data_IF_818833076902
#
_entry.id   IF_818833076902
#
_cell.length_a   1.000
_cell.length_b   1.000
_cell.length_c   1.000
_cell.angle_alpha   90.00
_cell.angle_beta   90.00
_cell.angle_gamma   90.00
#
_symmetry.space_group_name_H-M   'P 1'
#
loop_
_entity.id
_entity.type
_entity.pdbx_description
1 polymer ?
#
# COMPACT_ATOMS: atom_id res chain seq x y z
N UNK A 1 5.40 4.29 35.69
CA UNK A 1 5.88 2.83 34.82
C UNK A 1 4.82 2.01 34.18
N UNK A 2 3.44 1.78 34.47
CA UNK A 2 3.21 0.98 33.40
C UNK A 2 2.73 1.49 31.90
N UNK A 3 2.62 3.08 31.97
CA UNK A 3 2.47 3.62 30.35
C UNK A 3 3.62 3.10 29.51
N UNK A 4 4.98 2.97 30.52
CA UNK A 4 6.51 3.36 29.65
C UNK A 4 6.69 1.52 29.75
N UNK A 5 5.88 0.68 30.27
CA UNK A 5 5.51 -1.09 30.45
C UNK A 5 4.84 -1.18 28.85
N UNK A 6 3.72 -0.75 28.87
CA UNK A 6 2.83 -0.58 27.10
C UNK A 6 3.44 -0.51 25.93
N UNK A 7 3.77 0.87 26.10
CA UNK A 7 4.74 1.43 25.41
C UNK A 7 5.92 0.62 24.21
N UNK A 8 6.63 0.04 25.58
CA UNK A 8 7.90 -0.93 25.59
C UNK A 8 6.89 -2.38 24.35
N UNK A 9 5.93 -2.78 25.32
CA UNK A 9 5.50 -4.08 25.14
C UNK A 9 5.01 -3.92 23.43
N UNK A 10 4.68 -3.05 23.26
CA UNK A 10 3.92 -2.38 21.60
C UNK A 10 5.22 -2.43 20.48
N UNK A 11 5.97 -1.99 21.01
CA UNK A 11 7.09 -1.70 20.18
C UNK A 11 7.54 -3.05 19.70
N UNK A 12 7.85 -4.20 21.07
CA UNK A 12 8.29 -5.07 20.85
C UNK A 12 7.42 -5.96 20.26
N UNK A 13 6.41 -5.97 19.94
CA UNK A 13 5.46 -6.53 19.30
C UNK A 13 5.41 -6.20 18.19
N UNK A 14 5.51 -4.85 17.74
CA UNK A 14 5.60 -4.79 15.92
C UNK A 14 6.99 -5.56 15.62
N UNK A 15 8.20 -5.36 16.15
CA UNK A 15 9.34 -5.75 15.80
C UNK A 15 9.13 -7.08 15.39
N UNK A 16 8.44 -8.13 16.54
CA UNK A 16 8.11 -9.40 16.26
C UNK A 16 7.61 -9.62 15.22
N UNK A 17 6.40 -8.86 14.73
CA UNK A 17 5.72 -9.30 13.71
C UNK A 17 5.96 -8.89 12.30
N UNK A 18 6.76 -7.52 12.17
CA UNK A 18 7.56 -7.53 10.97
C UNK A 18 9.05 -8.21 10.95
N UNK A 19 9.71 -9.09 12.10
CA UNK A 19 10.35 -10.16 11.67
C UNK A 19 10.52 -11.42 11.59
N UNK A 20 8.58 -11.34 11.38
CA UNK A 20 7.97 -12.79 11.71
C UNK A 20 8.47 -13.59 9.87
N UNK A 21 9.39 -14.75 9.52
CA UNK A 21 8.76 -14.92 8.20
C UNK A 21 7.53 -15.54 7.83
N UNK A 22 6.90 -15.93 8.76
CA UNK A 22 5.27 -16.32 8.79
C UNK A 22 4.29 -14.86 8.39
N UNK A 23 4.54 -13.94 9.28
CA UNK A 23 3.50 -12.56 9.15
C UNK A 23 4.16 -11.21 8.25
N UNK A 24 5.37 -11.63 7.85
CA UNK A 24 6.03 -10.63 7.44
C UNK A 24 6.83 -11.60 6.40
N UNK A 25 6.84 -12.51 5.42
CA UNK A 25 7.54 -12.87 4.52
C UNK A 25 8.84 -11.89 3.59
N UNK A 26 8.11 -10.95 3.73
CA UNK A 26 9.43 -10.35 2.95
C UNK A 26 9.33 -8.64 3.65
N UNK A 27 10.04 -7.83 3.95
CA UNK A 27 10.55 -6.90 4.72
C UNK A 27 9.86 -5.26 4.19
N UNK A 28 9.92 -4.72 5.02
CA UNK A 28 8.60 -3.85 4.76
C UNK A 28 9.72 -2.53 3.96
N UNK A 29 9.57 -1.99 2.81
CA UNK A 29 10.48 -0.90 2.61
C UNK A 29 9.55 -0.15 1.81
N UNK A 30 9.19 0.68 2.31
CA UNK A 30 8.34 1.83 2.07
C UNK A 30 9.02 2.80 0.78
N UNK A 31 8.34 3.18 -0.06
CA UNK A 31 9.15 4.02 -1.54
C UNK A 31 9.20 5.41 -0.83
N UNK A 32 10.06 5.93 -1.45
CA UNK A 32 10.50 7.56 -0.87
C UNK A 32 9.86 8.67 -1.32
N UNK A 33 8.81 9.46 -0.66
CA UNK A 33 8.02 10.52 -0.97
C UNK A 33 8.69 11.40 -2.05
N UNK A 34 9.78 11.63 -1.81
CA UNK A 34 10.55 12.37 -2.97
C UNK A 34 10.66 11.66 -4.63
N UNK A 35 10.50 10.49 -4.61
CA UNK A 35 10.36 10.38 -6.29
C UNK A 35 8.85 9.60 -6.03
N UNK A 36 7.95 10.24 -5.98
CA UNK A 36 6.87 10.05 -6.15
C UNK A 36 6.33 10.55 -7.51
N UNK A 37 6.58 12.23 -7.29
CA UNK A 37 6.57 12.54 -8.67
C UNK A 37 7.14 12.02 -9.84
N UNK A 38 7.96 11.62 -10.02
CA UNK A 38 8.70 10.13 -10.77
C UNK A 38 7.93 9.29 -11.13
N UNK A 39 7.96 9.23 -10.03
CA UNK A 39 6.47 7.51 -9.84
C UNK A 39 5.41 7.90 -11.14
N UNK A 40 4.88 8.70 -10.40
CA UNK A 40 3.63 8.79 -11.02
C UNK A 40 3.60 9.45 -12.34
N UNK A 41 4.41 10.22 -12.89
CA UNK A 41 4.95 10.73 -14.23
C UNK A 41 5.06 9.13 -14.93
N UNK A 42 6.32 8.50 -14.47
CA UNK A 42 6.63 7.26 -15.33
C UNK A 42 5.37 6.22 -15.72
N UNK A 43 4.40 6.14 -14.75
CA UNK A 43 2.94 5.90 -14.99
C UNK A 43 2.24 5.83 -16.28
N UNK A 44 2.90 7.32 -16.70
CA UNK A 44 1.88 7.57 -17.85
C UNK A 44 0.44 7.38 -18.09
N UNK A 45 -0.03 8.21 -16.80
CA UNK A 45 -1.82 7.38 -16.97
C UNK A 45 -2.75 7.73 -17.47
N UNK A 46 -3.85 7.11 -18.18
CA UNK A 46 -4.35 7.21 -19.19
C UNK A 46 -5.71 6.18 -18.97
N UNK A 47 -6.71 7.18 -19.68
CA UNK A 47 -8.35 6.87 -19.39
C UNK A 47 -8.15 5.02 -19.68
N UNK A 48 -8.97 4.42 -19.35
CA UNK A 48 -9.37 2.83 -19.09
C UNK A 48 -8.41 2.19 -18.94
N UNK A 49 -6.61 2.63 -18.67
CA UNK A 49 -5.50 1.80 -18.39
C UNK A 49 -6.09 1.09 -16.62
N UNK A 50 -5.57 -0.20 -16.91
CA UNK A 50 -5.12 -0.54 -15.22
C UNK A 50 -3.92 -0.49 -14.99
N UNK A 51 -3.40 0.17 -13.94
CA UNK A 51 -2.35 -0.17 -13.05
C UNK A 51 -1.88 -1.03 -11.73
N UNK A 52 -0.96 -1.80 -12.11
CA UNK A 52 -0.74 -3.27 -11.23
C UNK A 52 0.46 -2.64 -9.70
N UNK A 53 0.10 -2.66 -9.04
CA UNK A 53 1.38 -2.39 -8.05
C UNK A 53 1.73 -4.31 -6.79
N UNK A 54 2.79 -4.73 -7.40
CA UNK A 54 3.02 -5.91 -7.10
C UNK A 54 3.73 -6.03 -5.79
N UNK A 55 3.08 -5.99 -4.39
CA UNK A 55 3.85 -6.04 -3.45
C UNK A 55 4.13 -4.57 -3.18
N UNK A 56 2.94 -3.70 -3.07
CA UNK A 56 1.99 -2.19 -2.59
C UNK A 56 2.57 -2.08 -1.67
N UNK A 57 2.79 -2.83 -0.62
CA UNK A 57 3.53 -2.30 1.03
C UNK A 57 1.99 -1.90 2.03
N UNK A 58 2.46 -0.08 2.00
CA UNK A 58 1.02 0.47 2.12
C UNK A 58 0.36 1.32 1.51
N UNK A 59 0.85 0.71 -0.29
CA UNK A 59 -0.21 1.43 -0.82
C UNK A 59 0.01 2.98 -1.63
N UNK A 60 1.46 3.54 -0.73
CA UNK A 60 1.30 4.68 -1.20
C UNK A 60 1.58 5.24 -2.66
N UNK A 61 2.10 4.34 -3.48
CA UNK A 61 2.35 4.50 -4.73
C UNK A 61 0.80 4.75 -5.81
N UNK A 62 0.22 3.46 -5.53
CA UNK A 62 -1.07 3.29 -5.90
C UNK A 62 -2.15 4.64 -5.96
N UNK A 63 -2.32 5.09 -4.14
CA UNK A 63 -2.77 5.98 -3.73
C UNK A 63 -2.42 7.54 -4.40
N UNK A 64 -1.08 7.71 -4.62
CA UNK A 64 -0.29 8.72 -5.38
C UNK A 64 -1.38 8.57 -6.63
N UNK A 65 -1.07 7.66 -7.58
CA UNK A 65 -1.43 7.44 -8.69
C UNK A 65 -3.02 7.69 -9.05
N UNK A 66 -3.51 6.84 -7.62
CA UNK A 66 -5.46 6.92 -8.22
C UNK A 66 -5.60 8.50 -7.85
N UNK A 67 -4.77 9.32 -6.78
CA UNK A 67 -5.16 10.99 -6.81
C UNK A 67 -5.13 11.68 -7.64
N UNK A 68 -3.91 11.39 -8.69
CA UNK A 68 -3.27 11.80 -9.61
C UNK A 68 -4.62 11.85 -11.06
N UNK A 69 -5.07 10.30 -11.25
CA UNK A 69 -5.93 10.01 -11.75
C UNK A 69 -7.52 10.61 -11.71
N UNK A 70 -7.92 10.89 -10.75
CA UNK A 70 -9.17 11.62 -10.51
C UNK A 70 -8.77 13.05 -10.38
N UNK A 71 -7.54 13.41 -9.98
CA UNK A 71 -7.56 14.78 -10.16
C UNK A 71 -7.74 14.97 -12.18
N UNK A 72 -7.43 14.20 -13.07
CA UNK A 72 -7.49 14.34 -14.25
C UNK A 72 -8.72 13.70 -14.63
N UNK A 73 -9.30 13.43 -14.38
CA UNK A 73 -11.01 12.94 -14.38
C UNK A 73 -10.88 11.51 -15.65
N UNK A 74 -9.77 10.65 -15.19
CA UNK A 74 -9.24 9.31 -15.78
C UNK A 74 -9.92 8.51 -14.93
N UNK A 75 -10.85 7.56 -16.06
CA UNK A 75 -10.90 6.14 -15.40
C UNK A 75 -10.08 5.49 -15.25
N UNK A 76 -8.77 5.18 -14.99
CA UNK A 76 -7.60 4.27 -14.69
C UNK A 76 -8.06 3.48 -13.18
N UNK A 77 -8.25 2.31 -13.70
CA UNK A 77 -7.95 0.97 -12.16
C UNK A 77 -6.84 1.22 -11.77
N UNK A 78 -6.59 0.74 -10.67
CA UNK A 78 -5.37 0.09 -9.27
C UNK A 78 -6.13 -0.93 -8.70
N UNK A 79 -4.74 -1.45 -8.90
CA UNK A 79 -4.78 -3.25 -8.33
C UNK A 79 -3.65 -3.03 -7.37
N UNK A 80 -3.43 -2.89 -6.01
CA UNK A 80 -2.74 -3.17 -5.22
C UNK A 80 -2.99 -4.99 -5.02
N UNK A 81 -1.22 -5.44 -4.68
CA UNK A 81 -1.30 -6.75 -4.15
C UNK A 81 -0.37 -7.13 -2.85
N UNK A 82 -1.03 -7.12 -1.94
CA UNK A 82 0.11 -7.31 -0.67
C UNK A 82 -0.03 -8.36 -0.08
N UNK A 83 0.87 -9.24 0.64
CA UNK A 83 0.53 -10.90 1.26
C UNK A 83 0.75 -10.08 3.07
N UNK A 84 0.95 -9.08 3.14
CA UNK A 84 1.61 -9.09 4.68
C UNK A 84 -0.01 -8.75 5.25
N UNK A 85 -0.89 -8.80 6.24
CA UNK A 85 -2.33 -8.56 6.72
C UNK A 85 -1.99 -7.28 7.51
N UNK A 86 -0.76 -6.54 7.80
CA UNK A 86 -1.43 -5.44 9.05
C UNK A 86 -0.97 -4.21 7.48
N UNK A 87 -0.20 -4.38 6.71
CA UNK A 87 -0.28 -3.73 5.29
C UNK A 87 -1.32 -3.72 4.69
N UNK A 88 -2.21 -4.92 4.55
CA UNK A 88 -3.24 -4.86 3.63
C UNK A 88 -4.49 -4.22 4.35
N UNK A 89 -4.19 -4.08 5.46
CA UNK A 89 -5.65 -3.62 6.59
C UNK A 89 -5.10 -1.88 6.85
N UNK A 90 -3.48 -1.78 6.81
CA UNK A 90 -3.19 -0.12 6.24
C UNK A 90 -4.01 0.63 4.81
N UNK A 91 -3.53 -0.54 3.58
CA UNK A 91 -4.71 0.02 2.47
C UNK A 91 -6.04 0.44 2.23
N UNK A 92 -6.27 -0.72 3.14
CA UNK A 92 -7.94 -0.72 3.50
C UNK A 92 -8.71 0.27 3.56
N UNK A 93 -7.89 1.03 5.11
CA UNK A 93 -8.04 2.08 5.80
C UNK A 93 -8.06 3.50 4.92
N UNK A 94 -6.72 3.13 3.97
CA UNK A 94 -6.40 4.60 3.22
C UNK A 94 -7.72 4.62 1.84
N UNK A 95 -8.34 3.15 1.40
CA UNK A 95 -9.03 3.13 0.64
C UNK A 95 -10.54 3.78 0.84
N UNK A 96 -10.83 3.55 2.35
CA UNK A 96 -11.92 3.97 2.80
C UNK A 96 -12.21 5.65 2.58
N UNK A 97 -11.21 5.89 2.83
CA UNK A 97 -11.67 7.68 2.59
C UNK A 97 -10.81 8.40 1.24
N UNK A 98 -10.47 7.48 0.56
CA UNK A 98 -9.74 7.86 -1.26
C UNK A 98 -10.99 8.28 -1.84
N UNK A 99 -11.08 9.43 -2.48
CA UNK A 99 -11.87 9.87 -3.46
C UNK A 99 -12.18 9.27 -4.69
N UNK A 100 -11.10 8.61 -5.29
CA UNK A 100 -11.14 7.43 -6.37
C UNK A 100 -10.72 5.77 -6.00
N UNK A 101 -11.71 5.55 -4.67
CA UNK A 101 -11.62 4.40 -4.06
C UNK A 101 -12.68 3.18 -5.05
N UNK A 102 -13.71 3.32 -5.76
CA UNK A 102 -14.12 2.83 -6.55
C UNK A 102 -13.30 2.06 -7.45
N UNK A 103 -12.03 3.04 -7.82
CA UNK A 103 -11.21 2.11 -8.59
C UNK A 103 -10.22 1.58 -8.58
N UNK A 104 -10.12 1.44 -7.44
CA UNK A 104 -8.70 0.75 -6.35
C UNK A 104 -9.59 -0.62 -5.93
N UNK A 105 -8.75 -1.37 -6.38
CA UNK A 105 -9.11 -2.94 -6.05
C UNK A 105 -8.07 -3.50 -5.01
N UNK A 106 -8.15 -3.67 -3.63
CA UNK A 106 -7.04 -4.23 -3.13
C UNK A 106 -6.95 -6.12 -3.03
N UNK A 107 -6.07 -6.44 -3.18
CA UNK A 107 -5.60 -7.82 -3.62
C UNK A 107 -5.00 -8.20 -2.42
N UNK A 108 -5.06 -9.60 -1.30
CA UNK A 108 -4.46 -9.83 -0.30
C UNK A 108 -3.71 -11.36 -1.33
N UNK A 109 -2.68 -11.30 -1.65
CA UNK A 109 -1.74 -12.59 -2.51
C UNK A 109 -0.67 -12.48 -2.58
N UNK A 110 0.37 -13.92 -2.95
CA UNK A 110 1.60 -14.03 -2.64
C UNK A 110 1.79 -13.89 -4.85
N UNK A 111 2.68 -12.58 -5.07
CA UNK A 111 2.74 -12.35 -6.49
C UNK A 111 3.70 -13.32 -6.61
N UNK A 112 4.18 -14.27 -6.40
CA UNK A 112 5.00 -15.57 -6.95
C UNK A 112 3.91 -16.71 -6.93
N UNK A 113 2.87 -16.69 -6.38
CA UNK A 113 1.93 -18.00 -6.47
C UNK A 113 0.89 -17.81 -7.16
N UNK A 114 0.37 -16.41 -7.61
CA UNK A 114 -0.94 -15.95 -8.65
C UNK A 114 -0.81 -16.38 -9.73
#
# INVERSE_FOLDING_TARGET
>A
MLTYSLILLLIISVILIFSSKTLSPIPYFPSQPIDMPLIVKALNLKNNQTVIDLGAGDGIVIFKAAQQSYKQKLNTKFVAVEINLILILIIHLRRLFHPNKKNIKIVYGDIFKM
#
